data_IF_786051465704
#
_entry.id   IF_786051465704
#
_cell.length_a   1.000
_cell.length_b   1.000
_cell.length_c   1.000
_cell.angle_alpha   90.00
_cell.angle_beta   90.00
_cell.angle_gamma   90.00
#
_symmetry.space_group_name_H-M   'P 1'
#
loop_
_entity.id
_entity.type
_entity.pdbx_description
1 polymer ?
#
# COMPACT_ATOMS: atom_id res chain seq x y z
N UNK A 1 11.56 -11.92 -10.21
CA UNK A 1 12.65 -11.52 -9.23
C UNK A 1 12.40 -11.53 -7.55
N UNK A 2 13.55 -12.08 -6.79
CA UNK A 2 12.93 -12.59 -5.43
C UNK A 2 14.18 -12.16 -4.50
N UNK A 3 13.88 -11.45 -3.62
CA UNK A 3 15.11 -11.01 -2.54
C UNK A 3 14.47 -10.98 -1.22
N UNK A 4 15.60 -11.49 -0.55
CA UNK A 4 15.00 -12.78 0.94
C UNK A 4 16.44 -12.08 1.76
N UNK A 5 15.77 -11.41 2.69
CA UNK A 5 16.94 -11.10 4.02
C UNK A 5 16.17 -12.18 5.16
N UNK A 6 17.30 -12.37 5.95
CA UNK A 6 18.75 -13.49 5.51
C UNK A 6 18.04 -14.30 3.96
N UNK A 7 19.09 -14.44 3.27
CA UNK A 7 19.57 -14.71 1.95
C UNK A 7 19.13 -16.52 2.31
N UNK A 8 18.07 -17.23 1.99
CA UNK A 8 17.77 -18.39 1.68
C UNK A 8 16.41 -18.27 2.59
N UNK A 9 16.07 -17.48 3.63
CA UNK A 9 14.79 -17.53 4.39
C UNK A 9 13.57 -17.86 3.46
N UNK A 10 12.46 -18.46 3.91
CA UNK A 10 11.03 -18.81 3.57
C UNK A 10 10.39 -17.51 4.10
N UNK A 11 9.70 -16.88 3.13
CA UNK A 11 9.07 -15.80 2.87
C UNK A 11 7.58 -15.75 3.85
N UNK A 12 7.22 -16.63 3.83
CA UNK A 12 5.92 -17.56 5.31
C UNK A 12 6.73 -17.86 6.58
N UNK A 13 8.12 -18.31 6.68
CA UNK A 13 8.09 -18.57 8.31
C UNK A 13 9.57 -17.68 8.72
N UNK A 14 10.41 -17.35 7.98
CA UNK A 14 11.37 -16.54 8.61
C UNK A 14 12.78 -15.67 8.24
N UNK A 15 11.91 -15.10 7.04
CA UNK A 15 11.99 -13.92 6.64
C UNK A 15 12.21 -13.00 7.07
N UNK A 16 13.16 -11.84 7.51
CA UNK A 16 12.82 -10.54 7.79
C UNK A 16 12.66 -9.51 6.91
N UNK A 17 12.85 -9.28 6.05
CA UNK A 17 12.48 -9.01 4.75
C UNK A 17 12.45 -9.85 3.89
N UNK A 18 11.18 -9.34 3.23
CA UNK A 18 11.30 -9.97 1.34
C UNK A 18 10.48 -9.37 0.58
N UNK A 19 10.82 -9.70 -0.86
CA UNK A 19 10.12 -8.98 -1.72
C UNK A 19 9.96 -10.03 -2.61
N UNK A 20 8.96 -9.85 -3.54
CA UNK A 20 8.79 -10.76 -5.13
C UNK A 20 7.93 -9.58 -5.79
N UNK A 21 8.77 -10.11 -7.73
CA UNK A 21 8.12 -8.62 -7.82
C UNK A 21 8.13 -9.69 -9.42
N UNK A 22 6.74 -10.08 -9.84
CA UNK A 22 6.59 -10.45 -11.12
C UNK A 22 5.47 -9.81 -11.75
N UNK A 23 6.07 -9.72 -13.29
CA UNK A 23 4.82 -9.51 -14.25
C UNK A 23 3.59 -10.53 -14.38
N UNK A 24 3.01 -10.19 -14.21
CA UNK A 24 1.46 -11.01 -14.60
C UNK A 24 0.60 -10.56 -15.49
N UNK A 25 0.56 -9.57 -16.29
CA UNK A 25 -0.51 -9.07 -17.57
C UNK A 25 0.26 -8.19 -18.27
N UNK A 26 -0.83 -7.53 -18.80
CA UNK A 26 -0.06 -6.34 -19.38
C UNK A 26 -0.45 -5.01 -18.91
N UNK A 27 0.88 -4.17 -18.91
CA UNK A 27 1.27 -3.32 -18.00
C UNK A 27 1.13 -3.72 -16.68
N UNK A 28 0.97 -4.49 -15.94
CA UNK A 28 0.59 -5.08 -14.48
C UNK A 28 1.95 -5.75 -14.00
N UNK A 29 2.43 -5.45 -12.16
CA UNK A 29 3.56 -6.57 -12.56
C UNK A 29 3.00 -6.77 -10.70
N UNK A 30 2.67 -7.86 -10.01
CA UNK A 30 2.70 -8.18 -8.88
C UNK A 30 3.90 -7.87 -8.10
N UNK A 31 3.41 -7.29 -6.84
CA UNK A 31 4.74 -7.08 -5.73
C UNK A 31 3.95 -7.56 -4.35
N UNK A 32 4.44 -9.15 -4.21
CA UNK A 32 4.57 -9.34 -3.02
C UNK A 32 5.50 -8.96 -1.91
N UNK A 33 5.62 -8.39 -0.65
CA UNK A 33 6.60 -8.14 0.64
C UNK A 33 5.89 -8.54 1.95
N UNK A 34 7.33 -9.18 2.22
CA UNK A 34 6.76 -9.40 4.18
C UNK A 34 8.26 -8.84 4.79
N UNK A 35 7.27 -8.74 6.17
CA UNK A 35 8.24 -7.92 6.99
C UNK A 35 8.43 -8.80 8.47
N UNK A 36 9.29 -8.88 9.22
CA UNK A 36 9.22 -9.14 10.66
C UNK A 36 8.52 -7.97 11.33
N UNK A 37 7.37 -7.83 12.40
CA UNK A 37 7.15 -7.31 12.93
C UNK A 37 8.04 -6.39 14.34
N UNK A 38 8.20 -4.95 14.09
CA UNK A 38 8.70 -4.55 15.23
C UNK A 38 8.72 -5.18 16.57
N UNK A 39 9.58 -4.72 17.41
CA UNK A 39 9.34 -5.08 18.64
C UNK A 39 10.32 -4.04 19.46
N UNK A 40 10.29 -3.18 20.36
CA UNK A 40 8.12 -3.39 20.41
C UNK A 40 7.67 -2.58 19.95
N UNK A 41 6.07 -3.37 19.43
CA UNK A 41 4.51 -2.81 18.52
C UNK A 41 4.54 -1.26 18.52
N UNK A 42 4.93 -1.12 17.20
CA UNK A 42 4.57 0.45 16.55
C UNK A 42 3.24 0.80 15.98
N UNK A 43 3.05 1.96 16.12
CA UNK A 43 1.66 1.93 15.79
C UNK A 43 1.43 1.70 14.37
N UNK A 44 2.40 2.39 13.41
CA UNK A 44 2.29 1.88 12.07
C UNK A 44 3.43 1.35 11.40
N UNK A 45 4.02 0.16 10.73
CA UNK A 45 4.77 0.09 10.68
C UNK A 45 4.69 -0.53 9.00
N UNK A 46 5.97 0.15 7.77
CA UNK A 46 6.14 0.07 6.50
C UNK A 46 6.85 -1.31 6.15
N UNK A 47 6.31 -1.96 4.80
CA UNK A 47 7.58 -2.72 3.79
C UNK A 47 7.66 -1.66 2.70
N UNK A 48 8.56 -1.61 2.08
CA UNK A 48 8.94 -0.75 0.70
C UNK A 48 9.88 -1.14 -0.18
N UNK A 49 9.20 -0.88 -1.17
CA UNK A 49 10.45 -1.43 -2.59
C UNK A 49 10.12 -0.40 -3.33
N UNK A 50 11.81 -0.04 -3.58
CA UNK A 50 12.16 0.83 -4.61
C UNK A 50 12.73 0.61 -5.91
N UNK A 51 12.87 1.25 -7.15
CA UNK A 51 13.53 1.08 -7.86
C UNK A 51 14.41 2.54 -7.98
N UNK A 52 15.85 2.09 -8.43
CA UNK A 52 16.80 2.73 -8.55
C UNK A 52 17.79 2.21 -9.49
N UNK A 53 18.28 3.70 -10.10
CA UNK A 53 19.75 3.61 -11.33
C UNK A 53 20.93 3.19 -10.44
N UNK A 54 20.83 3.09 -9.41
CA UNK A 54 22.34 2.58 -9.16
C UNK A 54 21.78 1.73 -7.43
N UNK A 55 22.91 1.79 -6.66
CA UNK A 55 23.15 0.73 -5.71
C UNK A 55 22.85 1.17 -4.52
N UNK A 56 22.46 2.42 -4.56
CA UNK A 56 22.81 3.54 -3.26
C UNK A 56 21.40 4.40 -2.94
N UNK A 57 20.73 4.06 -1.85
CA UNK A 57 19.52 4.94 -1.58
C UNK A 57 19.90 7.05 -1.63
N UNK A 58 19.30 7.24 -2.82
CA UNK A 58 19.69 8.43 -3.36
C UNK A 58 18.55 9.27 -4.13
N UNK A 59 17.88 8.39 -5.24
CA UNK A 59 16.84 9.16 -5.88
C UNK A 59 16.25 7.80 -6.45
N UNK A 60 15.55 7.41 -6.17
CA UNK A 60 14.58 6.19 -5.79
C UNK A 60 13.18 6.92 -6.74
N UNK A 61 12.45 6.09 -7.28
CA UNK A 61 10.81 5.85 -6.90
C UNK A 61 10.67 4.64 -5.71
N UNK A 62 9.53 4.70 -5.18
CA UNK A 62 9.07 3.97 -4.34
C UNK A 62 7.48 3.60 -4.06
N UNK A 63 7.18 2.29 -3.83
CA UNK A 63 6.30 2.01 -3.24
C UNK A 63 6.16 1.22 -1.93
N UNK A 64 5.63 1.69 -1.10
CA UNK A 64 5.35 1.67 0.28
C UNK A 64 4.00 0.94 0.58
N UNK A 65 4.16 -0.03 1.51
CA UNK A 65 3.28 -0.64 1.61
C UNK A 65 3.02 -0.16 3.84
N UNK A 66 2.05 0.45 3.80
CA UNK A 66 1.78 0.78 5.56
C UNK A 66 0.47 -0.02 6.02
N UNK A 67 0.89 -0.43 6.99
CA UNK A 67 0.18 -1.30 8.47
C UNK A 67 -0.28 -0.48 9.35
N UNK A 68 -1.52 -0.43 9.64
CA UNK A 68 -2.02 0.42 11.10
C UNK A 68 -2.18 -0.99 11.96
N UNK A 69 -1.31 -1.11 13.14
CA UNK A 69 -2.24 -1.57 14.49
C UNK A 69 -2.44 -0.88 15.55
N UNK A 70 -3.67 0.26 14.67
CA UNK A 70 -4.73 0.84 15.79
C UNK A 70 -5.61 0.28 16.42
N UNK A 71 -5.40 -1.08 16.44
CA UNK A 71 -6.11 -1.84 17.56
C UNK A 71 -6.91 -3.11 17.20
N UNK A 72 -6.68 -3.61 17.76
CA UNK A 72 -7.28 -5.47 17.98
C UNK A 72 -8.99 -5.26 17.22
N UNK A 73 -9.88 -4.23 17.25
CA UNK A 73 -10.91 -3.88 16.92
C UNK A 73 -10.93 -2.74 15.58
N UNK A 74 -10.22 -3.12 14.90
CA UNK A 74 -10.45 -2.08 13.57
C UNK A 74 -10.20 -3.46 12.77
N UNK A 75 -9.35 -4.74 12.99
CA UNK A 75 -8.48 -4.72 11.69
C UNK A 75 -7.16 -4.33 11.39
N UNK A 76 -6.28 -4.70 10.50
CA UNK A 76 -5.08 -4.52 10.13
C UNK A 76 -5.77 -3.76 8.62
N UNK A 77 -6.13 -2.50 8.16
CA UNK A 77 -5.86 -2.15 6.89
C UNK A 77 -4.59 -1.68 6.36
N UNK A 78 -4.85 -2.39 5.12
CA UNK A 78 -3.33 -2.17 4.40
C UNK A 78 -3.27 -0.70 3.48
N UNK A 79 -2.60 0.08 3.27
CA UNK A 79 -2.49 1.25 2.55
C UNK A 79 -0.87 0.87 1.97
N UNK A 80 -1.35 1.63 0.21
CA UNK A 80 -0.33 1.66 -0.45
C UNK A 80 0.07 2.76 -0.96
N UNK A 81 1.67 3.48 -0.69
CA UNK A 81 1.62 4.75 -1.30
C UNK A 81 2.92 4.48 -2.45
N UNK A 82 2.69 5.49 -3.58
CA UNK A 82 4.78 5.64 -3.86
C UNK A 82 4.33 7.22 -3.29
N UNK A 83 6.01 6.56 -3.29
CA UNK A 83 6.38 7.45 -2.42
C UNK A 83 8.19 8.00 -3.13
N UNK A 84 8.96 9.22 -3.08
CA UNK A 84 10.57 9.43 -3.74
C UNK A 84 11.25 9.71 -2.97
N UNK A 85 12.51 8.91 -2.66
CA UNK A 85 13.82 9.10 -2.40
C UNK A 85 14.44 10.20 -2.53
N UNK A 86 14.55 11.26 -1.83
CA UNK A 86 15.49 11.96 -2.25
C UNK A 86 16.85 12.19 -1.28
N UNK A 87 17.71 12.15 -1.80
CA UNK A 87 18.82 11.79 -0.72
C UNK A 87 18.68 10.76 -0.17
N UNK A 88 18.95 10.75 1.23
CA UNK A 88 18.34 10.29 2.17
C UNK A 88 17.14 10.06 3.02
N UNK A 89 16.55 11.10 2.82
CA UNK A 89 14.95 11.09 3.35
C UNK A 89 13.75 10.45 1.58
N UNK A 90 12.69 10.07 2.37
CA UNK A 90 11.52 10.04 1.32
C UNK A 90 10.49 11.29 1.88
N UNK A 91 9.47 10.85 0.41
CA UNK A 91 8.60 12.15 0.51
C UNK A 91 7.32 11.09 -0.30
N UNK A 92 6.11 11.10 0.73
CA UNK A 92 5.33 10.33 -0.36
C UNK A 92 4.83 11.44 -1.30
N UNK A 93 4.46 11.00 -2.81
CA UNK A 93 3.81 11.69 -4.13
C UNK A 93 2.01 11.40 -3.67
N UNK A 94 1.60 12.50 -3.32
CA UNK A 94 0.55 12.28 -3.43
C UNK A 94 -0.38 12.06 -4.48
N UNK A 95 -1.16 11.32 -4.90
CA UNK A 95 -2.10 11.22 -5.41
C UNK A 95 -3.77 11.02 -5.04
N UNK A 96 -4.43 11.52 -6.06
CA UNK A 96 -5.88 11.32 -5.89
C UNK A 96 -6.50 10.09 -6.03
N UNK A 97 -7.77 10.05 -5.92
CA UNK A 97 -8.18 8.44 -5.47
C UNK A 97 -8.40 7.73 -6.94
N UNK A 98 -8.44 8.63 -8.64
CA UNK A 98 -8.44 8.01 -9.64
C UNK A 98 -7.05 7.91 -9.80
N UNK A 99 -6.09 8.58 -9.80
CA UNK A 99 -4.77 7.68 -9.40
C UNK A 99 -4.00 7.18 -9.20
N UNK A 100 -4.59 6.60 -8.08
CA UNK A 100 -4.56 5.56 -6.93
C UNK A 100 -5.15 4.26 -7.71
N UNK A 101 -6.53 4.47 -7.53
CA UNK A 101 -7.06 3.10 -8.45
C UNK A 101 -6.54 2.84 -10.33
N UNK A 102 -5.78 3.55 -10.63
CA UNK A 102 -5.18 3.47 -11.81
C UNK A 102 -3.88 2.77 -11.83
N UNK A 103 -2.80 3.67 -10.50
CA UNK A 103 -1.84 2.59 -10.79
C UNK A 103 -1.39 1.54 -9.64
N UNK A 104 -2.18 1.61 -8.66
CA UNK A 104 -2.51 0.01 -7.55
C UNK A 104 -4.06 -0.53 -7.90
N UNK A 105 -3.95 -2.01 -7.68
CA UNK A 105 -5.10 -2.84 -7.30
C UNK A 105 -4.93 -3.67 -6.90
N UNK A 106 -6.02 -4.69 -6.54
CA UNK A 106 -5.18 -6.21 -5.75
C UNK A 106 -4.58 -6.11 -4.26
N UNK A 107 -5.20 -4.94 -4.08
CA UNK A 107 -4.41 -4.20 -2.38
C UNK A 107 -5.23 -5.58 -1.50
N UNK A 108 -4.08 -6.17 -0.81
CA UNK A 108 -4.29 -7.16 0.14
C UNK A 108 -3.01 -7.11 1.07
N UNK A 109 -2.90 -7.14 2.76
CA UNK A 109 -1.96 -7.01 3.54
C UNK A 109 -2.97 -7.31 5.01
N UNK A 110 -1.79 -7.60 5.73
CA UNK A 110 -2.00 -8.42 7.15
C UNK A 110 -1.10 -8.84 7.88
N UNK A 111 -1.46 -8.68 9.13
CA UNK A 111 -0.02 -9.55 10.11
C UNK A 111 -0.03 -10.70 10.39
N UNK A 112 0.92 -11.80 9.72
CA UNK A 112 0.31 -13.22 10.35
C UNK A 112 1.46 -13.37 10.80
N UNK A 113 1.74 -14.34 12.00
CA UNK A 113 2.77 -14.81 12.93
C UNK A 113 3.99 -13.70 13.28
N UNK A 114 3.42 -12.39 13.08
CA UNK A 114 4.37 -11.76 13.57
C UNK A 114 5.13 -11.03 12.27
N UNK A 115 4.33 -11.09 11.14
CA UNK A 115 4.94 -10.87 10.17
C UNK A 115 3.92 -10.00 9.32
N UNK A 116 4.37 -8.56 9.21
CA UNK A 116 3.65 -8.07 8.13
C UNK A 116 3.92 -8.65 6.86
N UNK A 117 2.76 -8.93 5.94
CA UNK A 117 2.58 -9.06 4.57
C UNK A 117 1.73 -8.66 3.91
N UNK A 118 1.99 -8.26 2.84
CA UNK A 118 1.30 -6.81 1.72
C UNK A 118 1.78 -7.30 0.45
N UNK A 119 0.70 -7.67 -0.63
CA UNK A 119 0.61 -7.79 -2.16
C UNK A 119 -0.31 -6.46 -2.62
N UNK A 120 0.04 -6.22 -3.75
CA UNK A 120 -0.43 -5.42 -4.92
C UNK A 120 0.02 -5.45 -6.39
N UNK A 121 -0.91 -4.95 -7.05
CA UNK A 121 -0.53 -5.52 -8.71
C UNK A 121 -0.07 -3.68 -8.65
N UNK A 122 0.44 -3.25 -9.24
CA UNK A 122 1.03 -1.77 -9.13
C UNK A 122 1.52 -1.98 -11.16
N UNK A 123 1.14 -0.54 -12.10
CA UNK A 123 1.09 -0.55 -13.02
C UNK A 123 2.78 -0.56 -13.70
N UNK A 124 3.08 -1.30 -14.56
CA UNK A 124 4.73 -0.61 -15.16
C UNK A 124 5.11 0.38 -15.86
N UNK A 125 4.13 1.12 -16.51
CA UNK A 125 4.39 2.43 -17.33
C UNK A 125 3.02 2.84 -16.56
N UNK A 126 2.77 3.63 -15.50
CA UNK A 126 1.46 4.47 -15.14
C UNK A 126 0.66 5.14 -15.98
N UNK A 127 -0.55 4.63 -16.40
CA UNK A 127 -0.97 5.53 -17.00
C UNK A 127 -1.80 7.09 -16.28
N UNK A 128 -0.98 7.45 -15.64
CA UNK A 128 -1.42 8.70 -15.09
C UNK A 128 -0.03 9.86 -15.21
N UNK A 129 -0.41 11.27 -14.35
CA UNK A 129 0.52 12.42 -14.38
C UNK A 129 2.13 11.48 -13.54
N UNK A 130 2.65 12.33 -14.29
CA UNK A 130 4.24 11.73 -13.15
C UNK A 130 4.78 12.35 -12.75
N UNK A 131 3.98 13.49 -12.28
CA UNK A 131 3.96 14.36 -10.78
C UNK A 131 5.17 14.22 -10.78
N UNK A 132 5.89 15.67 -12.00
CA UNK A 132 7.54 16.33 -11.63
C UNK A 132 8.30 15.71 -12.16
N UNK A 133 7.95 14.06 -12.90
CA UNK A 133 9.39 13.16 -12.79
C UNK A 133 9.18 12.43 -11.37
N UNK A 134 8.26 12.26 -10.21
CA UNK A 134 8.42 11.96 -9.08
C UNK A 134 7.97 10.05 -8.86
N UNK A 135 6.76 9.81 -10.27
CA UNK A 135 6.58 8.39 -10.68
C UNK A 135 7.08 8.29 -11.89
N UNK A 136 7.87 6.84 -12.03
CA UNK A 136 8.47 6.55 -12.87
C UNK A 136 8.26 5.42 -14.03
N UNK A 137 8.14 5.50 -15.10
CA UNK A 137 8.30 4.37 -15.63
C UNK A 137 9.31 3.13 -15.59
N UNK A 138 8.79 2.11 -14.79
CA UNK A 138 9.71 0.80 -15.06
C UNK A 138 10.04 -0.26 -16.63
N UNK A 139 9.61 0.35 -17.15
CA UNK A 139 10.17 0.05 -18.75
C UNK A 139 11.48 0.14 -19.21
N UNK A 140 12.26 -0.18 -18.14
CA UNK A 140 13.71 0.19 -18.23
C UNK A 140 14.78 -0.60 -17.37
N UNK A 141 15.83 -1.06 -17.09
CA UNK A 141 16.34 -1.90 -16.12
C UNK A 141 16.93 -0.80 -14.98
N UNK A 142 16.53 -1.55 -13.63
CA UNK A 142 16.96 -0.89 -12.13
C UNK A 142 16.97 -2.10 -11.67
N UNK A 143 17.82 -1.37 -10.37
CA UNK A 143 18.24 -2.10 -8.97
C UNK A 143 16.69 -1.71 -8.14
N UNK A 144 16.64 -3.34 -7.76
CA UNK A 144 15.26 -3.38 -6.81
C UNK A 144 16.28 -2.73 -5.44
N UNK A 145 15.34 -2.20 -4.54
CA UNK A 145 15.86 -2.32 -2.79
C UNK A 145 14.44 -2.89 -2.04
N UNK A 146 14.34 -3.13 -0.97
CA UNK A 146 13.52 -3.50 0.09
C UNK A 146 14.07 -3.06 1.41
N UNK A 147 13.24 -2.03 1.99
CA UNK A 147 13.26 -1.66 3.48
C UNK A 147 12.12 -2.10 4.26
N UNK A 148 12.36 -1.91 5.96
CA UNK A 148 10.79 -1.78 6.55
C UNK A 148 10.92 -0.93 7.82
N UNK A 149 10.27 -0.25 8.26
CA UNK A 149 10.52 0.57 9.53
C UNK A 149 9.33 0.87 10.30
N UNK A 150 9.18 1.49 11.00
CA UNK A 150 8.18 2.51 11.43
C UNK A 150 7.19 3.50 10.49
N UNK A 151 6.49 3.86 10.34
CA UNK A 151 5.82 4.82 9.54
C UNK A 151 5.07 5.96 11.14
N UNK A 152 4.71 7.18 10.02
CA UNK A 152 3.70 8.05 10.49
C UNK A 152 2.77 8.34 9.15
N UNK A 153 1.47 9.00 9.89
CA UNK A 153 0.36 9.12 9.18
C UNK A 153 0.83 9.83 7.72
N UNK A 154 1.93 10.28 7.05
CA UNK A 154 2.13 11.12 6.26
C UNK A 154 3.66 10.58 5.83
N UNK A 155 4.42 10.63 6.49
CA UNK A 155 5.94 10.21 6.62
C UNK A 155 6.33 8.43 6.76
N UNK A 156 7.21 7.53 6.18
CA UNK A 156 7.72 6.74 6.72
C UNK A 156 9.27 6.88 7.68
N UNK A 157 9.66 6.30 8.61
CA UNK A 157 10.40 6.94 9.60
C UNK A 157 11.87 5.87 8.59
N UNK A 158 13.18 6.24 9.14
CA UNK A 158 14.20 5.84 8.68
C UNK A 158 14.61 3.91 9.08
N UNK A 159 14.90 3.25 7.99
CA UNK A 159 14.93 2.08 7.97
C UNK A 159 16.28 1.67 9.20
N UNK A 160 16.14 0.34 9.59
CA UNK A 160 17.47 0.43 10.03
C UNK A 160 19.01 0.52 9.18
N UNK A 161 19.74 1.06 10.61
CA UNK A 161 21.53 1.96 9.31
C UNK A 161 22.39 0.91 9.78
N UNK A 162 22.33 -0.14 10.64
CA UNK A 162 23.03 -1.54 11.48
C UNK A 162 23.22 -2.62 10.11
N UNK A 163 24.39 -2.40 9.32
CA UNK A 163 24.48 -3.00 8.31
C UNK A 163 24.45 -4.65 8.57
N UNK A 164 25.25 -4.65 9.96
CA UNK A 164 25.08 -6.29 10.63
C UNK A 164 23.28 -7.02 11.23
N UNK A 165 22.47 -6.36 11.01
CA UNK A 165 20.95 -5.99 11.47
C UNK A 165 20.14 -7.44 10.20
N UNK A 166 19.79 -7.82 10.89
CA UNK A 166 18.69 -8.78 9.83
C UNK A 166 17.55 -7.79 9.30
N UNK A 167 17.39 -6.68 9.63
CA UNK A 167 16.26 -6.01 9.39
C UNK A 167 16.64 -4.63 8.22
N UNK A 168 18.58 -4.52 8.28
CA UNK A 168 19.14 -3.98 7.09
C UNK A 168 18.56 -4.14 5.76
N UNK A 169 18.15 -2.91 4.92
CA UNK A 169 17.74 -3.07 3.80
C UNK A 169 18.47 -3.90 3.00
N UNK A 170 17.58 -4.67 1.52
CA UNK A 170 18.17 -5.79 0.90
C UNK A 170 18.21 -4.65 -0.50
N UNK A 171 19.37 -4.69 -1.42
CA UNK A 171 19.51 -4.64 -2.71
C UNK A 171 19.93 -5.01 -3.82
N UNK A 172 19.01 -5.58 -4.88
CA UNK A 172 19.52 -6.52 -5.78
C UNK A 172 20.94 -6.42 -6.69
N UNK A 173 21.01 -7.55 -6.68
CA UNK A 173 23.14 -7.69 -7.25
C UNK A 173 22.69 -7.18 -8.72
N UNK A 174 21.89 -7.59 -9.48
CA UNK A 174 21.79 -6.67 -10.66
C UNK A 174 20.29 -6.65 -10.99
N UNK A 175 20.54 -5.54 -12.09
CA UNK A 175 19.25 -4.99 -12.51
C UNK A 175 18.10 -5.37 -13.42
N UNK A 176 16.84 -5.28 -13.14
CA UNK A 176 15.53 -6.10 -13.25
C UNK A 176 14.60 -5.09 -14.08
N UNK A 177 14.58 -5.33 -15.42
CA UNK A 177 13.44 -4.93 -16.12
C UNK A 177 11.91 -5.26 -16.75
N UNK A 178 11.23 -5.47 -15.97
CA UNK A 178 9.98 -5.90 -15.67
C UNK A 178 9.68 -6.22 -17.38
N UNK A 179 9.38 -5.85 -18.29
CA UNK A 179 9.09 -5.95 -19.54
C UNK A 179 10.34 -7.20 -20.32
N UNK A 180 11.28 -6.91 -20.47
CA UNK A 180 12.23 -7.66 -20.81
C UNK A 180 12.15 -9.09 -19.72
N UNK A 181 11.67 -9.39 -18.68
CA UNK A 181 11.54 -10.65 -18.30
C UNK A 181 10.07 -11.24 -18.78
N UNK A 182 9.35 -10.38 -18.80
CA UNK A 182 7.63 -10.58 -18.70
C UNK A 182 7.18 -11.05 -20.50
N UNK A 183 8.16 -11.10 -21.72
CA UNK A 183 8.51 -11.01 -22.72
C UNK A 183 7.05 -11.79 -23.68
N UNK A 184 5.70 -12.30 -23.04
CA UNK A 184 4.51 -12.54 -23.88
C UNK A 184 3.35 -11.54 -23.68
N UNK A 185 4.07 -9.98 -23.36
CA UNK A 185 2.78 -8.83 -22.89
C UNK A 185 3.00 -8.15 -24.08
N UNK A 186 2.18 -7.85 -24.84
CA UNK A 186 2.25 -6.41 -25.74
C UNK A 186 1.70 -5.24 -24.03
N UNK A 187 2.57 -3.90 -24.12
CA UNK A 187 2.49 -3.17 -23.02
C UNK A 187 2.59 -2.11 -23.84
N UNK A 188 1.80 -0.95 -23.23
CA UNK A 188 1.38 0.35 -23.66
C UNK A 188 2.30 1.35 -23.98
N UNK A 189 2.97 2.29 -24.99
CA UNK A 189 3.39 3.32 -24.82
C UNK A 189 3.84 4.18 -24.29
N UNK A 190 4.57 4.05 -23.44
CA UNK A 190 4.83 5.32 -22.26
C UNK A 190 4.10 5.62 -21.02
N UNK A 191 4.08 6.88 -20.56
CA UNK A 191 2.91 7.25 -19.91
C UNK A 191 2.03 8.00 -21.06
N UNK A 192 0.60 7.04 -20.55
CA UNK A 192 -0.52 8.29 -21.38
C UNK A 192 -1.56 8.45 -20.32
N UNK A 193 -1.92 9.20 -19.65
CA UNK A 193 -2.73 10.05 -19.20
C UNK A 193 -4.08 9.57 -19.78
N UNK A 194 -4.71 8.16 -18.64
CA UNK A 194 -6.14 8.42 -19.15
C UNK A 194 -7.37 9.13 -18.37
N UNK A 195 -6.94 10.56 -18.03
CA UNK A 195 -8.07 10.77 -17.49
C UNK A 195 -7.43 12.90 -18.36
N UNK A 196 -8.34 13.32 -18.27
CA UNK A 196 -8.80 14.70 -19.04
C UNK A 196 -9.14 15.54 -17.58
N UNK A 197 -7.81 15.86 -16.96
CA UNK A 197 -7.56 17.28 -15.51
C UNK A 197 -8.50 18.05 -15.51
N UNK A 198 -9.18 18.20 -16.97
CA UNK A 198 -10.06 19.79 -17.11
C UNK A 198 -11.23 19.79 -16.97
N UNK A 199 -11.83 18.97 -15.86
CA UNK A 199 -14.00 18.79 -15.72
C UNK A 199 -13.59 18.46 -14.82
N UNK A 200 -13.80 20.16 -13.80
CA UNK A 200 -14.49 20.04 -12.75
C UNK A 200 -15.84 20.23 -13.07
N UNK A 201 -16.46 18.78 -13.41
CA UNK A 201 -18.05 18.99 -13.09
C UNK A 201 -18.38 19.21 -12.26
N UNK A 202 -18.47 20.66 -11.30
CA UNK A 202 -19.50 20.78 -10.05
C UNK A 202 -20.92 19.31 -10.49
N UNK A 203 -20.57 18.82 -9.62
CA UNK A 203 -21.95 18.13 -8.93
C UNK A 203 -22.87 19.01 -8.17
N UNK A 204 -23.86 18.88 -8.69
CA UNK A 204 -24.99 19.62 -8.06
C UNK A 204 -25.21 18.99 -6.67
N UNK A 205 -24.70 19.85 -5.58
CA UNK A 205 -25.68 19.41 -4.38
C UNK A 205 -26.80 18.96 -3.87
N UNK A 206 -26.46 17.27 -3.94
CA UNK A 206 -28.13 17.03 -3.97
C UNK A 206 -28.91 17.43 -2.56
N UNK A 207 -29.82 17.68 -2.64
CA UNK A 207 -30.61 18.43 -1.28
C UNK A 207 -30.57 17.71 -0.55
N UNK A 208 -30.01 17.38 0.71
CA UNK A 208 -30.26 17.08 1.81
C UNK A 208 -32.22 16.78 2.28
N UNK A 209 -32.57 15.96 1.83
CA UNK A 209 -33.64 15.05 2.56
C UNK A 209 -33.32 15.72 3.87
N UNK A 210 -34.38 16.47 4.78
CA UNK A 210 -34.72 16.28 6.05
C UNK A 210 -35.08 14.87 6.56
N UNK A 211 -34.52 14.51 7.42
CA UNK A 211 -35.07 12.96 7.91
C UNK A 211 -36.69 13.41 8.31
N UNK A 212 -37.25 12.57 7.78
CA UNK A 212 -38.41 12.26 8.18
C UNK A 212 -39.02 11.84 9.29
N UNK A 213 -39.68 12.72 10.39
CA UNK A 213 -39.68 12.12 12.21
C UNK A 213 -41.05 11.03 12.00
N UNK A 214 -40.66 9.97 12.33
CA UNK A 214 -41.66 8.60 12.22
C UNK A 214 -42.44 9.21 13.60
N UNK A 215 -43.53 10.16 13.83
CA UNK A 215 -44.34 10.00 14.71
C UNK A 215 -45.68 8.78 14.74
N UNK A 216 -45.14 7.80 15.85
CA UNK A 216 -45.74 6.48 16.08
C UNK A 216 -46.88 6.64 17.14
N UNK A 217 -47.83 7.37 17.01
CA UNK A 217 -48.90 7.28 17.84
C UNK A 217 -49.26 6.76 18.93
N UNK A 218 -49.16 5.99 19.59
CA UNK A 218 -49.76 4.56 20.35
C UNK A 218 -50.20 5.49 21.47
N UNK A 219 -52.11 5.11 21.20
CA UNK A 219 -52.57 5.87 22.40
C UNK A 219 -52.42 4.85 23.35
N UNK A 220 -52.82 5.61 24.77
CA UNK A 220 -52.65 5.04 26.52
C UNK A 220 -54.26 3.97 26.27
N UNK A 221 -54.04 3.33 26.59
CA UNK A 221 -55.42 2.60 27.16
C UNK A 221 -55.53 2.15 28.31
N UNK A 222 -55.80 2.71 29.29
CA UNK A 222 -55.69 2.28 30.94
C UNK A 222 -56.97 1.21 30.94
N UNK A 223 -56.45 0.05 31.66
CA UNK A 223 -57.31 -0.99 32.59
C UNK A 223 -56.67 -0.87 33.91
N UNK A 224 -57.59 -0.88 34.70
CA UNK A 224 -57.55 -0.80 35.71
C UNK A 224 -58.12 -2.28 36.72
N UNK A 225 -57.45 -2.77 37.62
CA UNK A 225 -57.39 -3.91 38.74
C UNK A 225 -57.86 -5.10 38.26
N UNK A 226 -57.07 -5.96 38.69
CA UNK A 226 -57.34 -6.96 39.77
C UNK A 226 -56.46 -8.07 40.12
N UNK A 227 -56.59 -7.44 41.81
CA UNK A 227 -55.84 -8.46 42.88
C UNK A 227 -57.20 -9.63 42.78
N UNK A 228 -56.08 -10.73 43.16
CA UNK A 228 -57.00 -12.06 43.72
C UNK A 228 -55.69 -13.26 43.95
N UNK A 229 -54.66 -13.40 44.53
CA UNK A 229 -54.68 -14.43 44.95
C UNK A 229 -54.77 -15.91 44.99
N UNK A 230 -53.66 -16.61 45.71
CA UNK A 230 -53.74 -18.14 46.07
C UNK A 230 -53.05 -18.93 45.55
N UNK A 231 -51.62 -19.55 45.29
CA UNK A 231 -50.96 -20.05 47.24
C UNK A 231 -49.24 -19.65 46.62
#
# INVERSE_FOLDING_TARGET
MCMFRPRGCNPNLDCTIGVTVQVIGQNQMKVQMVAATIIPPVQQQYVAVAFSHDKAMGNDSVSECVISNMGEFVGYEPEVYVSYNKGKSNDRVFLNDDEHDTLFSDLAGEVVDTRLVCEFTQQIMPQIDNKNGLIWNLNTPFYVMAATGSAQPDEVNAHELNRDSHSFPITSEETFNPITFGNNFDHPNGFTPKINTNRIEKRPMRPTEAPKASASLIPLISFVLSLIMIF
#
